data_IF_544730835748
#
_entry.id   IF_544730835748
#
_cell.length_a   1.000
_cell.length_b   1.000
_cell.length_c   1.000
_cell.angle_alpha   90.00
_cell.angle_beta   90.00
_cell.angle_gamma   90.00
#
_symmetry.space_group_name_H-M   'P 1'
#
loop_
_entity.id
_entity.type
_entity.pdbx_description
1 polymer ?
#
# COMPACT_ATOMS: atom_id res chain seq x y z
N UNK A 1 -6.84 -7.93 7.25
CA UNK A 1 -6.40 -7.53 5.77
C UNK A 1 -5.32 -8.16 5.23
N UNK A 2 -6.18 -9.20 4.06
CA UNK A 2 -5.14 -9.57 2.86
C UNK A 2 -4.14 -8.52 1.93
N UNK A 3 -2.72 -8.57 2.27
CA UNK A 3 -2.06 -7.75 1.13
C UNK A 3 -1.75 -8.69 0.45
N UNK A 4 -1.29 -8.69 -0.23
CA UNK A 4 -0.76 -9.03 -1.94
C UNK A 4 1.11 -9.28 -1.83
N UNK A 5 1.15 -10.67 -1.97
CA UNK A 5 1.75 -11.12 -1.40
C UNK A 5 2.98 -10.84 -2.50
N UNK A 6 2.92 -10.12 -3.71
CA UNK A 6 4.10 -9.54 -4.74
C UNK A 6 4.52 -8.60 -3.95
N UNK A 7 3.84 -7.95 -3.97
CA UNK A 7 4.25 -6.43 -3.12
C UNK A 7 4.50 -5.90 -1.89
N UNK A 8 4.18 -7.01 -1.12
CA UNK A 8 4.27 -7.09 0.67
C UNK A 8 6.21 -7.73 0.52
N UNK A 9 6.45 -8.95 -0.50
CA UNK A 9 8.04 -8.91 -0.61
C UNK A 9 8.85 -8.04 -0.87
N UNK A 10 8.34 -7.46 -2.13
CA UNK A 10 9.29 -5.88 -2.31
C UNK A 10 9.50 -4.88 -1.44
N UNK A 11 8.05 -4.52 -0.54
CA UNK A 11 8.16 -3.80 0.43
C UNK A 11 8.82 -3.94 1.82
N UNK A 12 9.19 -5.65 1.90
CA UNK A 12 9.63 -6.02 2.69
C UNK A 12 11.46 -6.02 2.53
N UNK A 13 11.74 -6.68 0.65
CA UNK A 13 12.93 -6.42 0.32
C UNK A 13 13.81 -5.04 0.94
N UNK A 14 13.04 -3.97 0.37
CA UNK A 14 13.51 -2.55 0.32
C UNK A 14 13.57 -1.93 2.16
N UNK A 15 12.25 -2.66 2.58
CA UNK A 15 12.77 -2.75 4.53
C UNK A 15 14.24 -3.09 4.60
N UNK A 16 14.27 -4.32 4.59
CA UNK A 16 15.43 -4.56 4.94
C UNK A 16 16.94 -4.00 4.40
N UNK A 17 16.51 -3.62 3.41
CA UNK A 17 17.97 -2.72 2.46
C UNK A 17 18.17 -1.51 3.42
N UNK A 18 17.06 -0.83 3.43
CA UNK A 18 17.02 0.53 4.29
C UNK A 18 17.26 0.00 5.67
N UNK A 19 17.29 -1.14 6.69
CA UNK A 19 17.91 -1.34 7.77
C UNK A 19 19.10 -1.71 7.44
N UNK A 20 19.48 -2.33 6.67
CA UNK A 20 20.92 -2.88 6.23
C UNK A 20 22.15 -1.70 5.96
N UNK A 21 21.45 -0.36 5.38
CA UNK A 21 22.39 0.41 4.74
C UNK A 21 22.15 1.36 6.09
N UNK A 22 21.20 1.52 7.40
CA UNK A 22 21.78 2.22 8.31
C UNK A 22 22.24 1.87 8.96
N UNK A 23 22.74 0.02 9.39
CA UNK A 23 23.18 -0.49 9.74
C UNK A 23 24.76 -0.53 9.37
N UNK A 24 25.27 -0.56 8.55
CA UNK A 24 26.47 -0.47 7.92
C UNK A 24 26.64 1.33 8.25
N UNK A 25 25.52 2.24 7.69
CA UNK A 25 26.36 3.39 8.01
C UNK A 25 26.68 3.78 9.57
N UNK A 26 26.07 3.03 10.81
CA UNK A 26 26.50 2.81 11.93
C UNK A 26 27.73 2.32 12.00
N UNK A 27 27.86 0.91 11.16
CA UNK A 27 29.51 0.49 11.31
C UNK A 27 30.45 1.66 11.41
N UNK A 28 30.29 2.03 10.14
CA UNK A 28 31.43 2.92 9.89
C UNK A 28 31.44 4.16 10.37
N UNK A 29 30.43 4.71 11.35
CA UNK A 29 30.57 5.71 12.31
C UNK A 29 31.10 5.30 13.57
N UNK A 30 30.96 4.11 14.20
CA UNK A 30 32.24 3.58 15.14
C UNK A 30 33.01 3.01 14.34
N UNK A 31 33.28 2.39 13.39
CA UNK A 31 34.91 2.57 13.49
C UNK A 31 35.27 4.33 13.19
N UNK A 32 35.18 4.85 13.09
CA UNK A 32 35.60 6.17 12.58
C UNK A 32 36.19 6.47 13.92
N UNK A 33 34.63 6.81 15.19
CA UNK A 33 35.76 7.15 16.31
C UNK A 33 36.06 6.14 17.15
N UNK A 34 36.32 4.73 16.66
CA UNK A 34 37.33 4.09 17.53
C UNK A 34 38.78 4.31 16.98
N UNK A 35 39.04 4.92 15.57
CA UNK A 35 40.08 5.34 15.05
C UNK A 35 40.63 6.00 15.49
N UNK A 36 39.93 7.04 16.18
CA UNK A 36 40.23 8.50 16.58
C UNK A 36 40.45 8.30 18.56
N UNK A 37 39.36 7.01 18.82
CA UNK A 37 39.93 7.13 20.83
C UNK A 37 39.90 5.31 20.78
N UNK A 38 40.84 4.71 20.18
CA UNK A 38 41.12 3.42 20.91
C UNK A 38 40.19 2.65 22.29
N UNK A 39 40.47 3.77 23.02
CA UNK A 39 39.94 3.21 24.61
C UNK A 39 38.59 2.86 24.39
N UNK A 40 37.58 3.68 23.65
CA UNK A 40 35.96 3.73 23.22
C UNK A 40 36.00 1.96 22.83
N UNK A 41 36.80 2.01 21.99
CA UNK A 41 36.48 0.10 21.32
C UNK A 41 36.78 -0.86 22.71
N UNK A 42 37.89 -0.64 23.56
CA UNK A 42 38.33 -1.89 24.71
C UNK A 42 37.14 -1.67 25.57
N UNK A 43 36.85 -0.42 25.71
CA UNK A 43 35.14 -0.07 27.25
C UNK A 43 34.39 -0.84 26.31
N UNK A 44 33.90 -0.48 25.29
CA UNK A 44 32.53 -1.47 24.34
C UNK A 44 32.88 -2.89 24.48
N UNK A 45 34.24 -3.07 24.32
CA UNK A 45 34.31 -4.79 24.43
C UNK A 45 34.05 -5.50 25.57
N UNK A 46 34.50 -4.72 26.47
CA UNK A 46 34.37 -5.06 27.95
C UNK A 46 32.82 -5.22 28.73
N UNK A 47 32.24 -3.75 28.21
CA UNK A 47 30.88 -3.66 28.09
C UNK A 47 29.46 -4.84 27.78
N UNK A 48 30.55 -5.66 26.65
CA UNK A 48 29.84 -6.60 26.06
C UNK A 48 30.30 -7.88 26.74
N UNK A 49 31.23 -7.88 27.29
CA UNK A 49 31.53 -8.89 28.26
C UNK A 49 31.09 -9.41 29.28
N UNK A 50 30.61 -8.19 29.77
CA UNK A 50 29.81 -8.51 31.05
C UNK A 50 28.41 -8.93 31.16
N UNK A 51 28.21 -8.63 30.38
CA UNK A 51 26.76 -9.55 30.13
C UNK A 51 27.07 -11.05 30.05
N UNK A 52 27.61 -11.83 29.97
CA UNK A 52 28.51 -12.91 29.51
C UNK A 52 28.55 -13.20 30.71
N UNK A 53 29.90 -12.40 31.89
CA UNK A 53 29.83 -13.05 33.28
C UNK A 53 28.63 -13.27 34.14
N UNK A 54 27.30 -12.33 33.64
CA UNK A 54 25.83 -12.46 34.43
C UNK A 54 25.87 -13.57 34.26
N UNK A 55 25.48 -13.91 33.24
CA UNK A 55 24.67 -15.04 32.82
C UNK A 55 25.84 -16.19 33.25
N UNK A 56 26.75 -16.35 33.45
CA UNK A 56 27.85 -17.34 33.99
C UNK A 56 27.68 -17.25 35.17
N UNK A 57 27.54 -16.13 36.32
CA UNK A 57 27.18 -16.43 37.46
C UNK A 57 26.09 -16.72 37.92
N UNK A 58 25.00 -16.12 37.15
CA UNK A 58 23.60 -16.66 37.63
C UNK A 58 24.00 -18.30 37.15
N UNK A 59 24.31 -19.29 36.15
CA UNK A 59 24.35 -20.24 36.17
C UNK A 59 24.93 -21.23 37.07
N UNK A 60 25.84 -21.11 37.91
CA UNK A 60 26.45 -21.29 39.14
C UNK A 60 25.63 -21.75 40.10
N UNK A 61 25.53 -23.44 40.06
CA UNK A 61 25.02 -24.06 41.10
C UNK A 61 25.60 -23.74 42.71
N UNK A 62 25.38 -23.49 43.74
CA UNK A 62 25.52 -23.78 44.89
C UNK A 62 25.97 -22.32 45.68
N UNK A 63 26.08 -21.17 44.48
CA UNK A 63 26.65 -19.85 45.54
C UNK A 63 25.27 -18.79 45.28
N UNK A 64 25.53 -17.94 46.15
CA UNK A 64 24.38 -17.14 45.53
C UNK A 64 24.91 -15.84 44.74
N UNK A 65 24.23 -15.13 43.78
CA UNK A 65 25.01 -15.03 42.34
C UNK A 65 24.83 -13.50 42.71
N UNK A 66 24.21 -13.12 43.63
CA UNK A 66 23.47 -11.58 43.83
C UNK A 66 25.00 -10.33 44.61
N UNK A 67 26.41 -11.17 45.10
CA UNK A 67 27.33 -10.32 45.32
C UNK A 67 28.00 -10.24 43.97
N UNK A 68 28.01 -11.10 43.22
CA UNK A 68 28.88 -11.44 41.88
C UNK A 68 28.32 -10.42 41.03
N UNK A 69 27.03 -10.70 41.00
CA UNK A 69 26.33 -9.31 39.90
C UNK A 69 25.64 -8.19 40.58
N UNK A 70 26.27 -7.57 41.45
CA UNK A 70 26.71 -6.08 42.41
C UNK A 70 27.78 -5.63 41.93
N UNK A 71 29.11 -6.10 42.05
CA UNK A 71 30.29 -6.37 41.33
C UNK A 71 30.61 -6.11 39.85
N UNK A 72 29.86 -6.74 38.99
CA UNK A 72 29.60 -6.58 37.44
C UNK A 72 29.21 -5.68 37.23
N UNK A 73 27.71 -5.24 38.11
CA UNK A 73 27.18 -4.02 37.39
C UNK A 73 27.88 -2.77 37.99
N UNK A 74 28.31 -2.74 39.16
CA UNK A 74 29.05 -1.34 39.73
C UNK A 74 30.63 -1.02 38.58
N UNK A 75 31.12 -2.43 38.07
CA UNK A 75 31.76 -2.10 36.62
C UNK A 75 31.53 -1.48 35.54
N UNK A 76 30.51 -2.27 34.87
CA UNK A 76 29.63 -1.38 34.15
C UNK A 76 29.24 0.13 34.06
N UNK A 77 28.32 0.37 34.98
CA UNK A 77 28.33 1.50 35.33
C UNK A 77 29.83 2.03 35.20
N UNK A 78 30.67 2.20 35.68
CA UNK A 78 32.27 2.86 36.13
C UNK A 78 32.66 2.80 34.07
N UNK A 79 32.51 1.47 33.51
CA UNK A 79 32.91 1.45 31.60
C UNK A 79 32.21 2.64 30.67
N UNK A 80 30.53 2.62 31.43
CA UNK A 80 29.58 3.45 30.89
C UNK A 80 30.25 5.23 31.19
N UNK A 81 30.21 5.61 32.19
CA UNK A 81 31.15 6.52 32.42
C UNK A 81 31.71 6.93 31.79
N UNK A 82 32.82 6.51 31.55
CA UNK A 82 34.19 6.73 31.20
C UNK A 82 34.17 6.89 29.49
N UNK A 83 33.39 5.76 29.20
CA UNK A 83 32.91 6.03 27.71
C UNK A 83 32.32 7.88 27.03
N UNK A 84 31.03 7.89 28.26
CA UNK A 84 30.73 8.72 28.04
C UNK A 84 31.58 10.16 28.38
N UNK A 85 32.38 10.12 28.94
CA UNK A 85 33.23 11.05 29.35
C UNK A 85 34.19 11.31 27.62
N UNK A 86 34.64 10.10 27.48
CA UNK A 86 35.58 10.25 26.14
C UNK A 86 34.29 10.86 24.77
N UNK A 87 33.46 10.40 24.79
CA UNK A 87 32.77 10.17 23.66
C UNK A 87 32.07 12.10 24.07
N UNK A 88 32.03 12.77 25.29
CA UNK A 88 32.09 14.35 25.08
C UNK A 88 33.58 15.03 24.76
N UNK A 89 34.42 14.49 24.78
CA UNK A 89 35.42 14.99 24.77
C UNK A 89 36.14 15.32 23.59
N UNK A 90 35.52 14.41 22.35
CA UNK A 90 35.43 14.38 20.95
C UNK A 90 34.15 14.97 20.69
N UNK A 91 33.67 15.50 20.93
CA UNK A 91 32.26 16.30 21.43
C UNK A 91 31.09 15.74 20.69
N UNK A 92 31.25 14.40 20.74
CA UNK A 92 29.66 13.70 20.37
C UNK A 92 28.94 13.20 21.77
N UNK A 93 27.72 13.07 21.37
CA UNK A 93 26.77 12.70 22.22
C UNK A 93 26.96 11.65 22.92
N UNK A 94 26.27 11.40 23.75
CA UNK A 94 26.45 9.93 24.93
C UNK A 94 26.17 8.68 24.01
N UNK A 95 24.72 8.77 23.60
CA UNK A 95 24.06 8.03 22.72
C UNK A 95 24.67 8.19 21.30
N UNK A 96 25.97 8.21 20.66
CA UNK A 96 26.37 8.66 19.50
C UNK A 96 26.50 7.27 18.79
N UNK A 97 26.88 6.67 19.56
CA UNK A 97 27.34 4.64 19.47
C UNK A 97 26.45 4.16 19.43
N UNK A 98 25.44 4.35 19.94
CA UNK A 98 24.17 3.35 20.39
C UNK A 98 23.13 3.44 18.98
N UNK A 99 22.87 2.21 18.89
CA UNK A 99 21.99 1.68 17.48
C UNK A 99 20.89 1.61 18.23
N UNK A 100 19.97 2.54 17.76
CA UNK A 100 18.38 2.81 17.96
C UNK A 100 17.53 2.51 16.82
N UNK A 101 16.54 1.47 17.37
CA UNK A 101 15.44 1.01 16.19
C UNK A 101 15.17 2.64 15.75
N UNK A 102 14.84 2.47 14.36
CA UNK A 102 13.76 3.81 13.73
C UNK A 102 12.45 3.51 14.20
N UNK A 103 12.10 2.23 14.42
CA UNK A 103 10.92 2.01 14.64
C UNK A 103 10.64 1.61 16.34
N UNK A 104 10.25 2.34 17.28
CA UNK A 104 10.04 1.91 18.58
C UNK A 104 8.99 0.76 18.74
N UNK A 105 8.39 0.72 18.05
CA UNK A 105 6.73 0.00 18.16
C UNK A 105 7.06 -1.52 17.97
N UNK A 106 8.31 -1.62 16.73
CA UNK A 106 8.53 -2.77 16.33
C UNK A 106 10.24 -3.37 16.16
N UNK A 107 10.77 -2.90 16.42
CA UNK A 107 11.95 -2.56 17.17
C UNK A 107 12.86 -2.91 15.61
N UNK A 108 12.32 -1.97 14.34
CA UNK A 108 12.70 -2.57 12.87
C UNK A 108 12.80 -3.79 12.60
N UNK A 109 11.73 -4.68 13.25
CA UNK A 109 11.57 -5.72 12.80
C UNK A 109 9.99 -5.61 11.75
N UNK A 110 9.42 -5.31 11.51
CA UNK A 110 8.47 -4.76 10.57
C UNK A 110 7.23 -5.44 11.09
N UNK A 111 7.02 -6.17 11.77
CA UNK A 111 6.22 -6.81 12.59
C UNK A 111 5.84 -6.68 13.86
N UNK A 112 4.02 -6.83 14.12
CA UNK A 112 3.67 -6.55 15.72
C UNK A 112 2.52 -7.50 15.70
N UNK A 113 2.98 -8.61 16.61
CA UNK A 113 2.07 -9.78 16.98
C UNK A 113 1.74 -10.80 15.46
N UNK A 114 0.26 -10.59 14.77
CA UNK A 114 0.39 -11.40 13.53
C UNK A 114 0.12 -10.34 12.52
N UNK A 115 0.24 -9.44 12.84
CA UNK A 115 0.25 -8.16 11.48
C UNK A 115 1.49 -7.02 11.51
N UNK A 116 1.28 -6.61 9.94
CA UNK A 116 2.15 -5.46 9.92
C UNK A 116 2.61 -4.32 10.47
N UNK A 117 3.56 -4.00 11.29
CA UNK A 117 3.56 -2.79 11.70
C UNK A 117 3.70 -1.21 11.00
N UNK A 118 3.36 -0.44 11.12
CA UNK A 118 2.82 0.76 10.52
C UNK A 118 4.29 1.26 9.93
N UNK A 119 5.72 1.13 10.21
CA UNK A 119 6.88 1.24 9.71
C UNK A 119 6.88 0.50 8.49
N UNK A 120 6.83 -0.69 8.55
CA UNK A 120 6.41 -1.42 7.05
C UNK A 120 4.90 -1.82 5.97
N UNK A 121 4.16 -1.35 6.94
CA UNK A 121 3.07 -0.65 5.86
C UNK A 121 3.20 0.76 5.20
N UNK A 122 4.10 1.58 5.60
CA UNK A 122 4.58 2.48 4.44
C UNK A 122 5.24 2.07 3.29
N UNK A 123 6.29 0.87 3.71
CA UNK A 123 6.84 0.53 2.38
C UNK A 123 5.83 -0.17 1.74
N UNK A 124 5.16 -0.89 1.75
CA UNK A 124 4.04 -1.37 1.15
C UNK A 124 3.28 -0.79 0.91
N UNK A 125 2.71 0.81 0.99
CA UNK A 125 1.90 1.31 0.22
C UNK A 125 3.09 2.21 -0.58
N UNK A 126 4.04 2.40 -0.44
CA UNK A 126 4.67 3.08 -1.37
C UNK A 126 5.17 1.78 -2.51
N UNK A 127 5.56 0.37 -2.51
CA UNK A 127 5.43 -0.30 -3.77
C UNK A 127 4.47 -0.61 -4.67
N UNK A 128 3.03 -0.64 -3.68
CA UNK A 128 1.94 -0.94 -4.82
C UNK A 128 1.69 0.62 -5.05
N UNK A 129 1.89 1.41 -5.00
CA UNK A 129 1.73 3.06 -5.47
C UNK A 129 2.51 2.88 -6.83
N UNK A 130 3.69 2.33 -7.21
CA UNK A 130 4.95 2.09 -7.82
C UNK A 130 4.47 1.12 -8.78
N UNK A 131 3.98 -0.12 -8.29
CA UNK A 131 3.27 -1.31 -9.20
C UNK A 131 1.54 -0.42 -10.02
N UNK A 132 1.21 0.43 -9.82
CA UNK A 132 -0.14 1.02 -9.83
C UNK A 132 0.35 1.81 -10.63
N UNK A 133 1.47 3.00 -10.93
CA UNK A 133 2.67 4.04 -11.65
C UNK A 133 2.51 3.30 -13.16
N UNK A 134 3.24 1.96 -13.01
CA UNK A 134 3.60 1.43 -14.24
C UNK A 134 2.16 1.14 -14.99
N UNK A 135 0.83 0.76 -14.37
CA UNK A 135 -0.33 0.68 -15.24
C UNK A 135 -0.52 1.93 -15.84
N UNK A 136 -0.70 2.99 -14.99
CA UNK A 136 -1.33 4.38 -15.19
C UNK A 136 -0.39 5.54 -14.77
N UNK A 137 -0.56 6.25 -15.41
CA UNK A 137 0.33 7.54 -15.18
C UNK A 137 -0.40 8.59 -13.71
N UNK A 138 -0.48 7.47 -12.49
CA UNK A 138 -0.69 7.89 -11.22
C UNK A 138 0.05 8.92 -10.52
N UNK A 139 1.35 8.68 -10.84
CA UNK A 139 2.54 9.79 -10.23
C UNK A 139 1.98 11.55 -10.71
N UNK A 140 1.31 12.04 -11.75
CA UNK A 140 0.67 13.04 -11.73
C UNK A 140 -0.41 13.10 -11.13
N UNK A 141 -1.81 12.62 -11.22
CA UNK A 141 -3.10 12.83 -11.18
C UNK A 141 -2.92 12.61 -9.41
N UNK A 142 -3.91 13.99 -8.90
CA UNK A 142 -4.77 14.04 -7.48
C UNK A 142 -5.89 14.52 -7.28
N UNK A 143 -6.19 14.13 -6.67
CA UNK A 143 -8.12 15.29 -6.43
C UNK A 143 -7.80 16.53 -6.55
N UNK A 144 -6.69 16.77 -6.14
CA UNK A 144 -6.37 18.07 -6.08
C UNK A 144 -6.18 18.96 -8.01
N UNK A 145 -5.44 17.80 -8.43
CA UNK A 145 -5.67 18.21 -9.69
C UNK A 145 -6.16 17.88 -10.63
N UNK A 146 -7.52 17.71 -10.43
CA UNK A 146 -9.16 17.45 -11.16
C UNK A 146 -9.39 18.74 -11.81
N UNK A 147 -9.22 19.35 -12.38
CA UNK A 147 -9.34 20.70 -13.19
C UNK A 147 -10.93 20.82 -14.17
N UNK A 148 -11.56 21.09 -12.65
CA UNK A 148 -13.28 21.29 -13.26
C UNK A 148 -13.52 22.31 -14.18
N UNK A 149 -12.55 23.29 -14.65
CA UNK A 149 -12.45 24.42 -15.85
C UNK A 149 -12.86 23.72 -17.20
N UNK A 150 -12.33 22.52 -17.12
CA UNK A 150 -12.66 21.77 -18.70
C UNK A 150 -14.41 21.06 -18.83
N UNK A 151 -14.99 21.61 -17.58
CA UNK A 151 -16.18 21.15 -17.84
C UNK A 151 -17.05 21.89 -17.50
N UNK A 152 -18.02 22.46 -18.99
CA UNK A 152 -19.12 23.84 -19.15
C UNK A 152 -20.14 23.96 -18.08
N UNK A 153 -20.13 24.80 -17.87
CA UNK A 153 -21.28 25.68 -16.67
C UNK A 153 -22.43 25.34 -16.83
N UNK A 154 -22.59 25.64 -18.54
CA UNK A 154 -23.98 25.46 -18.94
C UNK A 154 -24.57 24.41 -18.73
N UNK A 155 -25.79 24.21 -18.36
CA UNK A 155 -26.78 22.67 -17.82
C UNK A 155 -27.18 22.05 -18.96
N UNK A 156 -27.88 23.27 -20.33
CA UNK A 156 -28.09 23.26 -21.52
C UNK A 156 -29.59 21.89 -20.69
N UNK A 157 -29.65 20.90 -21.33
CA UNK A 157 -30.84 20.21 -21.07
C UNK A 157 -30.80 19.17 -19.75
N UNK A 158 -29.64 19.22 -19.34
CA UNK A 158 -29.47 17.89 -18.17
C UNK A 158 -29.81 18.81 -17.02
N UNK A 159 -30.16 17.28 -15.85
CA UNK A 159 -30.31 18.17 -14.67
C UNK A 159 -29.45 18.41 -14.04
N UNK A 160 -27.96 19.10 -13.91
CA UNK A 160 -27.03 19.82 -13.66
C UNK A 160 -26.50 19.95 -14.85
N UNK A 161 -25.47 20.74 -14.73
CA UNK A 161 -23.88 21.32 -15.66
C UNK A 161 -23.34 20.40 -15.49
N UNK A 162 -22.57 20.06 -16.40
CA UNK A 162 -21.72 19.12 -16.41
C UNK A 162 -20.02 19.33 -15.33
N UNK A 163 -19.75 20.98 -14.66
CA UNK A 163 -18.72 21.17 -13.71
C UNK A 163 -19.90 20.84 -12.68
N UNK A 164 -21.17 21.01 -12.56
CA UNK A 164 -21.76 20.78 -11.37
C UNK A 164 -21.35 19.40 -10.97
N UNK A 165 -21.96 18.50 -12.20
CA UNK A 165 -21.85 16.95 -12.11
C UNK A 165 -20.53 16.14 -11.68
N UNK A 166 -19.09 17.57 -12.69
CA UNK A 166 -17.88 16.84 -11.96
C UNK A 166 -17.28 17.20 -10.68
N UNK A 167 -17.55 18.22 -10.14
CA UNK A 167 -17.26 18.27 -8.70
C UNK A 167 -18.18 17.67 -7.63
N UNK A 168 -19.61 17.39 -8.03
CA UNK A 168 -20.72 16.25 -6.99
C UNK A 168 -19.40 14.97 -7.21
N UNK A 169 -19.30 14.31 -8.40
CA UNK A 169 -18.52 12.89 -8.66
C UNK A 169 -17.18 13.12 -8.08
N UNK A 170 -16.15 14.49 -8.04
CA UNK A 170 -14.76 14.67 -7.41
C UNK A 170 -15.09 14.57 -6.06
N UNK A 171 -16.31 15.72 -5.09
CA UNK A 171 -16.20 15.37 -3.60
C UNK A 171 -16.59 13.80 -3.30
N UNK A 172 -17.62 13.22 -4.01
CA UNK A 172 -17.87 11.75 -3.75
C UNK A 172 -16.82 10.74 -3.61
N UNK A 173 -15.73 10.73 -4.82
CA UNK A 173 -14.59 9.95 -5.01
C UNK A 173 -13.71 10.22 -3.92
N UNK A 174 -13.35 11.81 -3.20
CA UNK A 174 -12.53 12.02 -2.38
C UNK A 174 -12.52 11.55 -1.26
N UNK A 175 -14.82 11.69 -0.63
CA UNK A 175 -15.00 11.25 0.64
C UNK A 175 -14.88 9.85 0.37
N UNK A 176 -15.32 8.91 -0.44
CA UNK A 176 -14.94 7.29 -0.70
C UNK A 176 -13.12 7.18 -0.25
N UNK A 177 -12.55 7.56 -0.77
CA UNK A 177 -11.00 7.40 -0.67
C UNK A 177 -10.81 7.39 0.87
N UNK A 178 -11.12 9.17 1.37
CA UNK A 178 -10.59 9.54 2.51
C UNK A 178 -11.80 8.43 3.75
N UNK A 179 -12.41 8.24 3.43
CA UNK A 179 -13.30 7.52 4.35
C UNK A 179 -13.15 5.99 4.20
N UNK A 180 -12.41 5.55 3.51
CA UNK A 180 -12.20 4.11 3.31
C UNK A 180 -12.32 2.76 4.04
N UNK A 181 -13.35 1.88 3.90
CA UNK A 181 -13.42 0.56 4.34
C UNK A 181 -13.75 -0.51 3.66
N UNK A 182 -13.01 -1.15 3.72
CA UNK A 182 -13.49 -2.65 3.02
C UNK A 182 -15.12 -2.91 3.06
N UNK A 183 -15.97 -3.42 2.30
CA UNK A 183 -17.24 -3.41 2.09
C UNK A 183 -18.25 -2.73 2.48
N UNK A 184 -17.86 -1.39 2.38
CA UNK A 184 -18.90 -0.18 2.74
C UNK A 184 -19.25 -0.07 2.08
N UNK A 185 -18.68 0.55 1.09
CA UNK A 185 -19.53 0.92 -0.21
C UNK A 185 -18.96 0.49 -1.38
N UNK A 186 -19.30 0.71 -2.76
CA UNK A 186 -18.65 0.28 -4.15
C UNK A 186 -19.34 1.60 -4.93
N UNK A 187 -18.37 1.60 -6.30
CA UNK A 187 -18.77 2.47 -6.85
C UNK A 187 -18.91 2.54 -8.41
N UNK A 188 -19.76 2.75 -9.39
CA UNK A 188 -19.72 2.79 -10.48
C UNK A 188 -20.00 4.22 -11.54
N UNK A 189 -18.45 4.14 -11.93
CA UNK A 189 -18.48 5.26 -13.13
C UNK A 189 -18.38 5.49 -13.82
N UNK A 190 -19.72 5.97 -14.50
CA UNK A 190 -20.11 5.66 -16.09
C UNK A 190 -20.49 6.65 -16.81
N UNK A 191 -20.59 6.72 -18.07
CA UNK A 191 -20.63 8.09 -18.96
C UNK A 191 -19.49 7.88 -20.04
N UNK A 192 -19.81 8.83 -21.27
CA UNK A 192 -18.63 9.07 -22.38
C UNK A 192 -17.27 8.96 -22.13
N UNK A 193 -16.63 8.55 -22.94
CA UNK A 193 -14.98 8.80 -22.94
C UNK A 193 -14.57 9.87 -22.65
N UNK A 194 -13.45 10.22 -22.40
CA UNK A 194 -13.05 11.34 -21.73
C UNK A 194 -13.19 12.19 -21.06
N UNK A 195 -14.17 12.04 -20.11
CA UNK A 195 -14.67 12.64 -18.58
C UNK A 195 -14.50 12.86 -17.52
N UNK A 196 -12.53 11.65 -17.42
CA UNK A 196 -12.16 12.13 -16.12
C UNK A 196 -12.50 10.30 -15.17
N UNK A 197 -13.47 9.44 -15.56
CA UNK A 197 -13.56 8.28 -14.60
C UNK A 197 -12.11 7.22 -14.26
N UNK A 198 -11.14 7.26 -15.36
CA UNK A 198 -9.95 6.41 -15.07
C UNK A 198 -9.22 7.79 -14.30
N UNK A 199 -9.32 9.23 -14.15
CA UNK A 199 -8.64 10.07 -13.48
C UNK A 199 -9.41 9.68 -11.63
N UNK A 200 -10.68 9.80 -11.88
CA UNK A 200 -10.78 9.86 -10.34
C UNK A 200 -10.64 8.32 -9.75
N UNK A 201 -10.78 7.38 -10.66
CA UNK A 201 -10.41 6.13 -9.85
C UNK A 201 -8.98 5.50 -9.14
N UNK A 202 -7.54 6.47 -10.26
CA UNK A 202 -6.54 6.64 -9.94
C UNK A 202 -6.34 7.07 -8.49
N UNK A 203 -7.03 8.45 -8.27
CA UNK A 203 -7.12 9.40 -7.26
C UNK A 203 -7.30 8.73 -6.34
N UNK A 204 -8.66 7.55 -6.42
CA UNK A 204 -9.01 6.58 -5.33
C UNK A 204 -8.04 5.64 -5.09
N UNK A 205 -7.34 5.07 -5.98
CA UNK A 205 -6.00 4.01 -5.99
C UNK A 205 -5.02 4.16 -5.05
N UNK A 206 -4.31 5.68 -5.30
CA UNK A 206 -3.42 6.40 -4.69
C UNK A 206 -3.64 6.32 -2.90
N UNK A 207 -4.91 7.20 -2.84
CA UNK A 207 -5.27 7.83 -1.25
C UNK A 207 -5.16 6.58 -0.79
N UNK A 208 -6.19 5.25 -1.04
CA UNK A 208 -6.78 4.26 -0.85
C UNK A 208 -5.43 3.46 -0.03
N UNK A 209 -4.08 3.39 -1.39
CA UNK A 209 -2.88 2.75 -1.22
C UNK A 209 -1.76 3.26 0.05
N UNK A 210 -2.06 4.60 -0.10
CA UNK A 210 -1.31 5.80 1.07
C UNK A 210 -1.36 5.39 2.49
N UNK A 211 -3.13 5.19 2.86
CA UNK A 211 -3.90 4.51 3.78
C UNK A 211 -3.59 3.04 3.82
N UNK A 212 -2.67 2.24 3.17
CA UNK A 212 -2.15 1.21 3.52
C UNK A 212 -2.80 -0.27 3.44
N UNK A 213 -3.89 0.30 2.41
CA UNK A 213 -4.66 -1.02 2.18
C UNK A 213 -4.85 -1.26 0.67
N UNK A 214 -4.82 -2.99 0.51
CA UNK A 214 -4.55 -3.97 -0.80
C UNK A 214 -5.36 -2.86 -1.69
N UNK A 215 -5.11 -2.91 -2.97
CA UNK A 215 -5.63 -1.81 -3.87
C UNK A 215 -5.36 -2.68 -5.10
N UNK A 216 -5.50 -3.64 -6.05
CA UNK A 216 -5.80 -3.97 -7.26
C UNK A 216 -6.27 -2.76 -8.45
N UNK A 217 -5.72 -2.52 -9.40
CA UNK A 217 -6.16 -1.52 -10.26
C UNK A 217 -5.95 -2.15 -11.75
N UNK A 218 -6.85 -2.20 -12.31
CA UNK A 218 -6.64 -3.30 -13.95
C UNK A 218 -7.57 -2.80 -15.06
N UNK A 219 -7.68 -3.17 -16.01
CA UNK A 219 -8.77 -3.46 -17.27
C UNK A 219 -9.30 -4.32 -16.54
N UNK A 220 -10.73 -4.04 -17.30
CA UNK A 220 -11.64 -5.39 -17.13
C UNK A 220 -11.26 -6.73 -18.36
N UNK A 221 -10.68 -6.25 -19.55
CA UNK A 221 -10.37 -7.27 -20.44
C UNK A 221 -8.95 -7.98 -20.31
N UNK A 222 -7.95 -7.34 -19.39
CA UNK A 222 -6.79 -8.05 -18.61
C UNK A 222 -7.37 -8.54 -17.51
N UNK A 223 -7.93 -8.74 -16.66
CA UNK A 223 -8.71 -9.32 -15.26
C UNK A 223 -9.31 -10.76 -16.49
N UNK A 224 -10.17 -10.44 -17.18
CA UNK A 224 -10.94 -11.60 -17.53
C UNK A 224 -9.70 -12.65 -18.24
N UNK A 225 -8.81 -12.42 -19.44
CA UNK A 225 -7.43 -12.95 -19.52
C UNK A 225 -7.17 -13.38 -18.83
N UNK A 226 -7.18 -13.13 -17.34
CA UNK A 226 -6.46 -13.94 -16.43
C UNK A 226 -7.00 -14.81 -16.19
N UNK A 227 -8.46 -14.66 -15.77
CA UNK A 227 -9.62 -15.65 -15.25
C UNK A 227 -9.71 -16.73 -16.14
N UNK A 228 -9.90 -16.65 -17.33
CA UNK A 228 -9.71 -17.38 -18.70
C UNK A 228 -8.35 -18.27 -18.69
N UNK A 229 -7.13 -17.89 -18.13
CA UNK A 229 -5.94 -18.30 -18.29
C UNK A 229 -5.51 -19.53 -17.19
N UNK A 230 -6.40 -18.81 -15.97
CA UNK A 230 -6.56 -19.56 -15.09
C UNK A 230 -7.15 -20.97 -14.82
N UNK A 231 -8.48 -20.77 -15.93
CA UNK A 231 -9.31 -21.55 -15.92
C UNK A 231 -8.89 -23.13 -17.16
N UNK A 232 -8.10 -22.53 -17.91
CA UNK A 232 -7.68 -23.21 -18.76
C UNK A 232 -6.12 -24.12 -19.23
N UNK A 233 -5.39 -23.24 -18.18
CA UNK A 233 -4.33 -23.80 -18.45
C UNK A 233 -4.05 -25.23 -17.64
N UNK A 234 -3.49 -26.17 -18.26
CA UNK A 234 -3.00 -27.41 -17.78
C UNK A 234 -1.62 -27.30 -16.46
N UNK A 235 -1.44 -28.33 -15.55
CA UNK A 235 -0.56 -27.68 -15.04
C UNK A 235 0.65 -27.51 -14.56
N UNK A 236 1.19 -27.63 -15.94
CA UNK A 236 2.64 -27.54 -15.80
C UNK A 236 3.67 -26.41 -16.02
N UNK A 237 2.96 -24.88 -16.18
CA UNK A 237 3.28 -23.63 -15.95
C UNK A 237 2.82 -23.24 -14.60
N UNK A 238 4.23 -22.45 -14.05
CA UNK A 238 4.24 -22.14 -12.59
C UNK A 238 3.02 -21.19 -13.04
N UNK A 239 2.09 -21.21 -11.36
CA UNK A 239 0.61 -20.93 -11.29
C UNK A 239 0.31 -19.09 -11.48
N UNK A 240 1.32 -18.42 -12.01
CA UNK A 240 1.08 -17.07 -11.78
C UNK A 240 -0.36 -16.22 -12.09
N UNK A 241 -0.93 -16.95 -13.13
CA UNK A 241 -2.73 -16.73 -13.41
C UNK A 241 -3.71 -16.93 -12.50
N UNK A 242 -3.53 -18.12 -11.50
CA UNK A 242 -3.93 -17.94 -10.15
C UNK A 242 -4.63 -17.42 -9.44
N UNK A 243 -2.61 -16.68 -8.65
CA UNK A 243 -2.28 -15.70 -7.97
C UNK A 243 -3.13 -14.32 -8.45
N UNK A 244 -2.52 -14.02 -9.61
CA UNK A 244 -3.53 -12.56 -9.98
C UNK A 244 -5.26 -12.85 -9.75
N UNK A 245 -5.82 -14.05 -10.45
CA UNK A 245 -7.28 -14.29 -9.97
C UNK A 245 -7.70 -13.99 -8.10
N UNK A 246 -6.90 -14.36 -8.07
CA UNK A 246 -6.78 -14.32 -6.04
C UNK A 246 -6.14 -12.96 -5.73
N UNK A 247 -5.63 -12.59 -6.19
CA UNK A 247 -5.02 -10.61 -5.55
C UNK A 247 -6.81 -10.40 -5.78
N UNK A 248 -7.04 -10.50 -7.23
CA UNK A 248 -8.37 -9.68 -7.65
C UNK A 248 -9.51 -9.98 -6.48
N UNK A 249 -9.86 -10.96 -6.28
CA UNK A 249 -10.99 -11.24 -5.57
C UNK A 249 -10.73 -11.12 -3.96
N UNK A 250 -9.19 -11.13 -3.71
CA UNK A 250 -8.90 -10.94 -2.47
C UNK A 250 -8.52 -9.45 -1.76
N UNK A 251 -7.77 -8.84 -2.55
CA UNK A 251 -7.61 -7.29 -2.18
C UNK A 251 -8.72 -6.25 -1.63
N UNK A 252 -8.54 -5.31 -1.00
CA UNK A 252 -9.30 -4.62 0.02
C UNK A 252 -10.11 -3.99 -0.95
N UNK A 253 -9.62 -3.16 -1.96
CA UNK A 253 -10.14 -2.22 -3.17
C UNK A 253 -9.58 -3.27 -4.57
N UNK A 254 -10.71 -3.16 -5.60
CA UNK A 254 -10.36 -3.47 -6.84
C UNK A 254 -11.16 -2.54 -7.48
N UNK A 255 -10.35 -1.88 -8.54
CA UNK A 255 -10.94 -0.86 -9.69
C UNK A 255 -10.39 -1.90 -10.72
N UNK A 256 -11.85 -2.14 -10.85
CA UNK A 256 -12.28 -2.39 -12.38
C UNK A 256 -12.32 -1.42 -13.81
N UNK A 257 -11.43 -0.73 -14.71
CA UNK A 257 -11.64 -0.26 -15.42
C UNK A 257 -11.80 -0.48 -16.60
N UNK A 258 -12.51 0.53 -17.34
CA UNK A 258 -12.84 0.08 -18.56
C UNK A 258 -13.45 -1.16 -19.06
N UNK A 259 -14.87 -1.21 -18.01
CA UNK A 259 -15.37 -2.68 -18.26
C UNK A 259 -16.52 -1.95 -19.52
N UNK A 260 -16.91 -3.32 -20.20
CA UNK A 260 -17.56 -3.07 -21.50
C UNK A 260 -16.39 -2.97 -22.86
N UNK A 261 -15.47 -2.73 -22.95
CA UNK A 261 -14.34 -2.96 -24.03
C UNK A 261 -13.94 -4.08 -24.39
N UNK A 262 -14.14 -5.15 -23.10
CA UNK A 262 -13.51 -6.49 -24.07
C UNK A 262 -14.66 -7.16 -24.75
N UNK A 263 -14.40 -8.83 -25.27
CA UNK A 263 -15.07 -9.32 -26.05
C UNK A 263 -16.14 -10.03 -25.24
N UNK A 264 -17.46 -9.83 -24.90
CA UNK A 264 -18.62 -10.20 -24.25
C UNK A 264 -18.95 -11.42 -24.76
N UNK A 265 -17.93 -12.61 -23.64
CA UNK A 265 -18.52 -14.17 -24.11
C UNK A 265 -19.34 -14.71 -22.80
N UNK A 266 -19.96 -15.99 -22.77
CA UNK A 266 -20.80 -16.22 -21.46
C UNK A 266 -19.73 -16.78 -20.98
N UNK A 267 -18.31 -16.61 -20.98
CA UNK A 267 -17.22 -17.02 -20.09
C UNK A 267 -17.04 -15.75 -19.20
N UNK A 268 -17.01 -14.68 -19.92
CA UNK A 268 -16.90 -13.20 -19.61
C UNK A 268 -17.90 -12.91 -18.06
N UNK A 269 -19.30 -13.30 -19.00
CA UNK A 269 -20.20 -12.59 -17.92
C UNK A 269 -20.04 -13.57 -16.86
N UNK A 270 -19.94 -15.20 -16.83
CA UNK A 270 -19.88 -15.92 -15.69
C UNK A 270 -19.33 -15.10 -14.64
N UNK A 271 -17.72 -14.45 -15.18
CA UNK A 271 -16.39 -14.66 -14.90
C UNK A 271 -16.91 -13.31 -13.94
N UNK A 272 -17.17 -12.12 -14.44
CA UNK A 272 -17.45 -11.07 -13.77
C UNK A 272 -18.85 -11.00 -12.52
N UNK A 273 -19.47 -11.77 -12.96
CA UNK A 273 -20.63 -12.14 -11.63
C UNK A 273 -20.25 -12.68 -10.70
N UNK A 274 -19.30 -14.07 -10.83
CA UNK A 274 -18.75 -14.03 -9.67
C UNK A 274 -17.68 -13.57 -8.99
N UNK A 275 -16.73 -12.51 -9.55
CA UNK A 275 -15.90 -12.12 -9.22
C UNK A 275 -16.63 -10.88 -8.26
N UNK A 276 -17.37 -9.66 -8.80
CA UNK A 276 -18.52 -9.15 -8.15
C UNK A 276 -19.13 -9.62 -7.29
N UNK A 277 -19.81 -10.70 -7.24
CA UNK A 277 -20.65 -11.23 -5.86
C UNK A 277 -19.79 -12.20 -4.59
N UNK A 278 -18.82 -12.72 -5.45
CA UNK A 278 -17.60 -12.88 -4.28
C UNK A 278 -16.97 -11.94 -3.60
N UNK A 279 -16.53 -10.53 -3.71
CA UNK A 279 -15.74 -9.67 -3.47
C UNK A 279 -17.07 -9.43 -2.52
N UNK A 280 -18.44 -9.01 -3.09
CA UNK A 280 -19.15 -8.73 -2.08
C UNK A 280 -19.89 -9.41 -0.94
N UNK A 281 -20.01 -11.11 -0.93
CA UNK A 281 -20.06 -11.86 -0.11
C UNK A 281 -18.97 -11.99 0.80
N UNK A 282 -17.59 -11.48 0.49
CA UNK A 282 -16.22 -11.44 1.38
C UNK A 282 -16.27 -9.91 1.78
N UNK A 283 -17.00 -9.22 1.75
CA UNK A 283 -16.98 -7.56 1.85
C UNK A 283 -15.78 -7.00 1.86
N UNK A 284 -15.95 -6.97 0.34
CA UNK A 284 -14.64 -6.29 -0.35
C UNK A 284 -15.05 -4.75 -1.26
N UNK A 285 -14.51 -3.62 -0.93
CA UNK A 285 -14.64 -3.20 -2.20
C UNK A 285 -14.17 -2.69 -3.84
N UNK A 286 -15.77 -2.84 -4.38
CA UNK A 286 -14.76 -2.61 -5.76
C UNK A 286 -15.22 -0.94 -6.55
N UNK A 287 -14.81 -0.51 -7.23
CA UNK A 287 -14.95 0.42 -8.22
C UNK A 287 -14.73 -0.12 -9.20
N UNK A 288 -15.65 0.10 -10.34
CA UNK A 288 -16.07 -0.04 -11.39
C UNK A 288 -16.04 1.33 -12.84
N UNK A 289 -15.17 1.36 -13.57
CA UNK A 289 -15.69 2.30 -14.87
C UNK A 289 -15.64 1.38 -15.94
N UNK A 290 -16.82 2.38 -16.70
CA UNK A 290 -17.33 2.10 -18.33
C UNK A 290 -18.04 2.86 -18.71
N UNK A 291 -18.27 2.43 -20.07
CA UNK A 291 -18.63 3.63 -20.77
C UNK A 291 -19.70 3.43 -21.19
N UNK A 292 -20.40 2.88 -20.70
CA UNK A 292 -22.28 2.03 -20.71
C UNK A 292 -22.88 2.43 -19.71
N UNK A 293 -23.86 3.03 -20.09
CA UNK A 293 -25.05 3.33 -19.79
C UNK A 293 -25.26 1.63 -18.46
N UNK A 294 -26.39 2.13 -17.40
CA UNK A 294 -26.64 0.36 -16.52
C UNK A 294 -27.36 -0.07 -17.41
N UNK A 295 -28.52 0.32 -18.46
CA UNK A 295 -29.10 -0.18 -19.03
C UNK A 295 -28.09 -1.03 -20.68
N UNK A 296 -27.45 -0.11 -20.99
CA UNK A 296 -26.29 -0.97 -21.69
C UNK A 296 -25.75 -2.40 -21.27
N UNK A 297 -25.29 -1.94 -19.41
CA UNK A 297 -24.43 -3.04 -18.96
C UNK A 297 -25.56 -4.08 -18.76
N UNK A 298 -26.61 -4.08 -18.49
CA UNK A 298 -28.31 -5.32 -18.34
C UNK A 298 -28.24 -5.84 -20.06
N UNK A 299 -27.92 -4.79 -20.61
CA UNK A 299 -28.21 -5.53 -21.97
C UNK A 299 -27.20 -6.59 -22.21
N UNK A 300 -25.86 -6.43 -22.03
CA UNK A 300 -24.56 -7.06 -22.57
C UNK A 300 -24.52 -8.25 -21.09
N UNK A 301 -24.31 -8.24 -19.73
CA UNK A 301 -23.85 -8.78 -19.33
C UNK A 301 -25.04 -9.52 -18.38
N UNK A 302 -26.37 -9.42 -18.37
CA UNK A 302 -27.52 -9.70 -17.88
C UNK A 302 -28.03 -9.22 -16.95
N UNK A 303 -29.25 -9.47 -16.79
CA UNK A 303 -30.27 -8.57 -15.77
C UNK A 303 -29.57 -9.19 -14.40
N UNK A 304 -29.14 -10.31 -13.77
CA UNK A 304 -28.52 -10.43 -12.67
C UNK A 304 -27.41 -9.61 -12.30
N UNK A 305 -26.30 -9.19 -12.89
CA UNK A 305 -25.65 -8.24 -12.82
C UNK A 305 -26.25 -6.80 -13.23
N UNK A 306 -27.47 -6.54 -13.39
CA UNK A 306 -27.83 -5.00 -13.20
C UNK A 306 -28.27 -4.43 -12.01
N UNK A 307 -28.80 -5.87 -11.29
CA UNK A 307 -29.73 -5.58 -10.60
C UNK A 307 -28.71 -5.62 -9.17
N UNK A 308 -27.20 -5.81 -9.18
CA UNK A 308 -26.06 -6.12 -8.36
C UNK A 308 -25.59 -4.65 -8.13
N UNK A 309 -25.29 -4.54 -9.51
CA UNK A 309 -24.75 -3.08 -9.72
C UNK A 309 -25.71 -1.50 -8.70
N UNK A 310 -26.94 -1.77 -9.37
CA UNK A 310 -27.96 -0.77 -8.85
C UNK A 310 -28.34 -0.86 -7.29
N UNK A 311 -28.69 -2.20 -7.03
CA UNK A 311 -28.81 -2.02 -5.37
C UNK A 311 -27.16 -2.06 -4.50
N UNK A 312 -26.25 -2.43 -4.91
CA UNK A 312 -25.00 -2.23 -3.99
C UNK A 312 -23.65 -1.62 -4.90
N UNK A 313 -23.75 -0.54 -5.40
CA UNK A 313 -23.03 0.44 -6.26
C UNK A 313 -23.75 1.67 -6.10
N UNK A 314 -22.88 2.51 -5.34
CA UNK A 314 -23.14 3.98 -5.72
C UNK A 314 -22.89 4.48 -7.24
N UNK A 315 -23.84 4.68 -7.75
CA UNK A 315 -24.19 5.10 -9.19
C UNK A 315 -23.42 6.59 -9.75
N UNK A 316 -22.42 6.57 -10.53
CA UNK A 316 -21.80 8.05 -10.12
C UNK A 316 -21.80 8.36 -12.20
N UNK A 317 -22.82 9.21 -12.67
CA UNK A 317 -23.17 9.54 -13.88
C UNK A 317 -21.76 10.71 -14.37
N UNK A 318 -20.99 10.31 -15.65
CA UNK A 318 -20.33 11.69 -15.65
C UNK A 318 -20.16 11.95 -17.39
N UNK A 319 -21.03 13.39 -17.34
CA UNK A 319 -21.81 13.97 -18.15
C UNK A 319 -20.96 14.96 -19.21
N UNK A 320 -21.05 15.44 -19.68
CA UNK A 320 -19.98 16.45 -20.96
C UNK A 320 -19.34 16.27 -22.05
N UNK A 321 -18.29 16.94 -22.49
CA UNK A 321 -17.49 16.65 -23.89
C UNK A 321 -16.52 16.39 -23.36
N UNK A 322 -15.45 15.41 -24.31
CA UNK A 322 -14.22 14.68 -24.07
C UNK A 322 -13.35 15.54 -23.87
N UNK A 323 -12.83 15.70 -23.06
CA UNK A 323 -11.66 16.39 -21.87
C UNK A 323 -10.29 16.39 -22.79
N UNK A 324 -10.40 14.98 -22.96
CA UNK A 324 -9.19 14.97 -24.08
C UNK A 324 -8.81 15.38 -25.53
N UNK A 325 -10.23 15.50 -26.15
CA UNK A 325 -10.13 16.42 -27.35
C UNK A 325 -10.33 17.79 -26.89
N UNK A 326 -10.80 18.51 -25.98
CA UNK A 326 -10.76 20.03 -25.75
C UNK A 326 -9.60 20.70 -25.57
N UNK A 327 -8.74 19.46 -24.77
CA UNK A 327 -6.57 19.34 -24.17
C UNK A 327 -6.51 19.65 -25.87
N UNK A 328 -6.30 19.01 -26.90
CA UNK A 328 -5.93 19.22 -27.87
C UNK A 328 -6.29 20.21 -28.81
N UNK A 329 -7.80 20.62 -28.86
CA UNK A 329 -8.03 22.09 -29.34
C UNK A 329 -7.67 23.07 -29.06
N UNK A 330 -6.85 23.29 -27.75
CA UNK A 330 -6.59 24.64 -26.98
C UNK A 330 -4.64 24.72 -27.00
N UNK A 331 -4.55 23.43 -27.22
CA UNK A 331 -2.58 23.80 -27.07
C UNK A 331 -2.51 23.47 -28.41
#
# INVERSE_FOLDING_TARGET
MAYDGKVLRQATLRFDEDKQRRQEQQRQRQQRVYQQCPELESIQREIRGTMGEIIASALRRGTDPLPAIRVIRDKNLSLQRRRAELLAQLGYPEDYLSEKPRCPLCGDTGYRGDGLCSCLKKYYAQEQIRELSRMLDIGSQSFDTFELDWYSPDRGSLPRSPRENAQRNLNLCRDFAARFRPGRENLLLFGAPGLGKTFLSACIARVVSEDGFSVVYDTAGHVFSQFESAKFRRDDDGDTAGEDVERCMNCDLLILDDLGTEMTTSFVQSALYQLLNGRLLAGKSTVISTNLDPEELGRRYGAPLLSRLEGEYQLLPFVGMDIRRLKREQG
#
